data_IF_831027517760
#
_entry.id   IF_831027517760
#
_cell.length_a   1.000
_cell.length_b   1.000
_cell.length_c   1.000
_cell.angle_alpha   90.00
_cell.angle_beta   90.00
_cell.angle_gamma   90.00
#
_symmetry.space_group_name_H-M   'P 1'
#
loop_
_entity.id
_entity.type
_entity.pdbx_description
1 polymer ?
#
# COMPACT_ATOMS: atom_id res chain seq x y z
N UNK A 1 17.89 -7.29 1.89
CA UNK A 1 17.72 -8.02 0.70
C UNK A 1 17.75 -7.42 -0.20
N UNK A 2 18.42 -7.22 -1.75
CA UNK A 2 18.60 -6.83 -3.01
C UNK A 2 17.84 -7.45 -4.33
N UNK A 3 16.97 -7.07 -5.38
CA UNK A 3 16.47 -7.19 -6.35
C UNK A 3 17.74 -6.71 -7.38
N UNK A 4 17.78 -7.73 -7.49
CA UNK A 4 18.94 -7.12 -9.16
C UNK A 4 18.38 -6.88 -9.58
N UNK A 5 17.12 -7.28 -10.22
CA UNK A 5 16.52 -7.06 -11.47
C UNK A 5 15.58 -6.06 -11.28
N UNK A 6 15.60 -5.01 -10.49
CA UNK A 6 14.28 -3.91 -9.99
C UNK A 6 13.89 -3.23 -11.44
N UNK A 7 15.03 -3.28 -12.18
CA UNK A 7 14.81 -2.48 -13.25
C UNK A 7 13.87 -3.11 -14.58
N UNK A 8 13.94 -4.42 -14.33
CA UNK A 8 13.20 -5.16 -15.11
C UNK A 8 11.84 -6.29 -14.84
N UNK A 9 11.33 -5.54 -13.31
CA UNK A 9 10.33 -6.06 -12.48
C UNK A 9 9.88 -5.14 -11.59
N UNK A 10 8.34 -6.14 -11.37
CA UNK A 10 7.66 -5.13 -10.84
C UNK A 10 7.96 -4.94 -9.28
N UNK A 11 6.73 -4.49 -8.22
CA UNK A 11 7.12 -4.27 -7.04
C UNK A 11 7.12 -5.46 -5.91
N UNK A 12 6.05 -6.74 -6.98
CA UNK A 12 6.07 -7.41 -5.80
C UNK A 12 7.30 -8.61 -5.77
N UNK A 13 7.96 -8.57 -7.20
CA UNK A 13 8.96 -9.00 -7.02
C UNK A 13 10.15 -8.49 -6.31
N UNK A 14 10.05 -7.61 -5.64
CA UNK A 14 11.22 -6.67 -4.68
C UNK A 14 10.95 -7.77 -3.61
N UNK A 15 9.13 -7.70 -2.99
CA UNK A 15 8.94 -8.08 -1.79
C UNK A 15 9.03 -9.62 -1.74
N UNK A 16 9.11 -10.30 -3.45
CA UNK A 16 9.32 -11.70 -3.70
C UNK A 16 10.93 -12.39 -2.90
N UNK A 17 11.68 -11.01 -3.60
CA UNK A 17 13.07 -11.64 -2.58
C UNK A 17 13.53 -11.41 -1.34
N UNK A 18 12.46 -11.36 -1.34
CA UNK A 18 12.33 -10.98 0.80
C UNK A 18 11.56 -12.01 1.69
N UNK A 19 11.71 -12.56 0.86
CA UNK A 19 10.21 -13.97 1.52
C UNK A 19 10.76 -14.79 2.17
N UNK A 20 12.17 -15.14 2.13
CA UNK A 20 12.87 -15.94 3.24
C UNK A 20 13.25 -15.27 4.57
N UNK A 21 13.11 -13.69 4.84
CA UNK A 21 13.47 -13.31 6.01
C UNK A 21 11.72 -13.14 6.94
N UNK A 22 10.48 -12.79 6.16
CA UNK A 22 9.51 -12.97 6.43
C UNK A 22 9.16 -14.34 7.29
N UNK A 23 8.35 -14.35 8.93
CA UNK A 23 7.81 -15.41 9.08
C UNK A 23 6.67 -14.91 10.16
N UNK A 24 6.51 -13.81 10.18
CA UNK A 24 5.53 -13.26 11.60
C UNK A 24 4.52 -12.58 10.49
N UNK A 25 3.63 -11.70 11.15
CA UNK A 25 2.95 -10.39 10.52
C UNK A 25 3.25 -9.29 10.49
N UNK A 26 3.18 -8.65 9.93
CA UNK A 26 4.38 -7.37 9.69
C UNK A 26 3.33 -6.51 9.17
N UNK A 27 3.86 -5.32 9.27
CA UNK A 27 3.77 -4.17 8.52
C UNK A 27 4.86 -3.43 7.05
N UNK A 28 4.11 -3.80 5.85
CA UNK A 28 4.69 -3.52 4.93
C UNK A 28 4.70 -2.01 4.54
N UNK A 29 5.81 -0.95 4.49
CA UNK A 29 5.76 0.26 3.87
C UNK A 29 6.67 0.50 2.90
N UNK A 30 6.06 1.38 1.78
CA UNK A 30 7.03 1.80 0.56
C UNK A 30 7.47 2.99 1.27
N UNK A 31 9.32 3.03 0.49
CA UNK A 31 10.06 3.36 1.08
C UNK A 31 10.08 5.26 0.86
N UNK A 32 9.38 5.45 -0.16
CA UNK A 32 9.51 7.17 -0.45
C UNK A 32 8.23 7.77 0.28
N UNK A 33 7.85 7.37 1.34
CA UNK A 33 6.53 8.05 1.71
C UNK A 33 7.61 8.92 3.21
N UNK A 34 6.42 10.16 3.94
CA UNK A 34 6.66 10.64 4.85
C UNK A 34 5.02 10.38 5.59
N UNK A 35 4.56 10.45 6.36
CA UNK A 35 3.76 10.44 7.02
C UNK A 35 3.55 10.57 8.80
N UNK A 36 2.03 11.37 9.04
CA UNK A 36 2.59 11.58 10.99
C UNK A 36 2.20 9.68 11.62
N UNK A 37 2.96 10.00 12.30
CA UNK A 37 2.97 8.47 13.28
C UNK A 37 1.54 8.02 13.80
N UNK A 38 0.11 8.75 13.53
CA UNK A 38 -0.82 7.96 13.94
C UNK A 38 -1.30 7.30 12.89
N UNK A 39 -0.63 7.37 11.49
CA UNK A 39 -0.51 6.54 10.71
C UNK A 39 -0.70 5.02 10.83
N UNK A 40 0.67 4.81 11.80
CA UNK A 40 1.17 3.60 12.13
C UNK A 40 0.26 3.06 13.30
N UNK A 41 0.28 3.89 14.37
CA UNK A 41 -0.77 3.66 15.59
C UNK A 41 -2.61 3.30 15.45
N UNK A 42 -2.95 4.17 14.66
CA UNK A 42 -4.31 3.37 14.54
C UNK A 42 -4.40 2.47 13.49
N UNK A 43 -3.74 1.90 12.39
CA UNK A 43 -3.32 0.35 11.96
C UNK A 43 -3.02 -0.58 12.78
N UNK A 44 -2.18 -0.56 13.63
CA UNK A 44 -1.46 -1.20 14.69
C UNK A 44 -2.61 -2.03 15.59
N UNK A 45 -3.19 -0.46 16.00
CA UNK A 45 -4.69 -0.77 17.06
C UNK A 45 -6.08 -1.00 16.24
N UNK A 46 -6.03 -1.11 15.14
CA UNK A 46 -6.95 -1.72 14.35
C UNK A 46 -7.29 -3.29 14.71
N UNK A 47 -8.51 -3.23 14.45
CA UNK A 47 -9.09 -5.16 14.63
C UNK A 47 -8.55 -5.95 13.75
N UNK A 48 -8.81 -5.53 12.42
CA UNK A 48 -8.77 -5.97 10.88
C UNK A 48 -7.27 -6.45 10.68
N UNK A 49 -6.97 -8.35 10.53
CA UNK A 49 -6.02 -8.92 10.52
C UNK A 49 -5.33 -8.16 9.26
N UNK A 50 -5.59 -8.01 8.29
CA UNK A 50 -5.26 -8.07 7.26
C UNK A 50 -6.07 -6.42 6.94
N UNK A 51 -5.18 -5.36 6.24
CA UNK A 51 -5.57 -3.92 6.18
C UNK A 51 -4.63 -3.50 5.53
N UNK A 52 -5.05 -2.63 4.26
CA UNK A 52 -4.37 -1.47 4.00
C UNK A 52 -4.81 -0.09 4.37
N UNK A 53 -3.99 0.68 4.38
CA UNK A 53 -4.08 2.30 4.74
C UNK A 53 -4.67 3.28 3.64
N UNK A 54 -5.55 3.95 4.16
CA UNK A 54 -6.15 5.16 3.25
C UNK A 54 -6.03 6.20 3.78
N UNK A 55 -6.16 7.25 3.18
CA UNK A 55 -6.18 8.96 2.87
C UNK A 55 -7.43 9.32 2.58
N UNK A 56 -7.84 10.36 2.90
CA UNK A 56 -8.72 11.27 2.23
C UNK A 56 -8.20 11.62 0.95
N UNK A 57 -9.08 12.67 -0.33
CA UNK A 57 -8.42 13.12 -1.74
C UNK A 57 -8.07 13.91 -1.35
N UNK A 58 -6.26 13.56 -1.67
CA UNK A 58 -5.01 14.56 -1.87
C UNK A 58 -4.91 15.27 -2.93
N UNK A 59 -5.37 14.83 -4.12
CA UNK A 59 -5.26 15.56 -5.45
C UNK A 59 -3.95 15.54 -6.16
N UNK A 60 -2.87 14.87 -5.68
CA UNK A 60 -1.42 14.64 -5.68
C UNK A 60 -1.44 14.33 -7.48
N UNK A 61 -2.14 13.80 -7.82
CA UNK A 61 -1.81 13.56 -9.14
C UNK A 61 -1.49 12.44 -10.00
N UNK A 62 -1.21 11.29 -8.92
CA UNK A 62 -0.17 9.96 -9.15
C UNK A 62 -1.24 8.61 -8.13
N UNK A 63 -2.57 9.31 -7.63
CA UNK A 63 -3.03 8.62 -6.53
C UNK A 63 -3.43 7.51 -7.19
N UNK A 64 -3.50 6.38 -6.22
CA UNK A 64 -3.91 4.97 -6.37
C UNK A 64 -4.95 5.05 -5.51
N UNK A 65 -6.56 4.49 -6.22
CA UNK A 65 -7.73 4.45 -5.61
C UNK A 65 -8.10 3.23 -5.25
N UNK A 66 -8.70 3.03 -4.31
CA UNK A 66 -9.22 2.07 -3.77
C UNK A 66 -10.73 1.61 -3.97
N UNK A 67 -11.72 0.67 -4.29
CA UNK A 67 -12.73 0.12 -4.98
C UNK A 67 -12.93 -0.75 -3.51
N UNK A 68 -14.25 -0.60 -2.27
CA UNK A 68 -14.39 -1.52 -1.68
C UNK A 68 -15.78 -1.76 -1.53
N UNK A 69 -16.06 -3.33 -1.05
CA UNK A 69 -17.70 -3.73 -0.89
C UNK A 69 -17.85 -3.92 0.49
N UNK A 70 -18.64 -3.09 1.19
CA UNK A 70 -18.57 -2.88 2.57
C UNK A 70 -16.70 -2.35 3.04
N UNK A 71 -16.72 -3.60 4.44
CA UNK A 71 -15.95 -2.98 4.43
C UNK A 71 -14.16 -3.97 4.22
N UNK A 72 -14.61 -4.41 2.59
CA UNK A 72 -13.63 -5.01 2.19
C UNK A 72 -13.15 -4.44 0.89
N UNK A 73 -11.86 -4.66 0.69
CA UNK A 73 -10.91 -4.25 -0.87
C UNK A 73 -11.47 -4.97 -1.53
N UNK A 74 -12.18 -4.44 -2.79
CA UNK A 74 -12.66 -5.11 -3.83
C UNK A 74 -11.47 -4.90 -5.38
N UNK A 75 -10.92 -3.65 -5.38
CA UNK A 75 -10.07 -3.48 -6.75
C UNK A 75 -9.47 -2.17 -6.09
N UNK A 76 -8.18 -1.87 -6.46
CA UNK A 76 -6.72 -0.78 -6.40
C UNK A 76 -6.68 -0.74 -7.59
N UNK A 77 -6.78 1.13 -8.25
CA UNK A 77 -6.18 1.40 -9.29
C UNK A 77 -5.81 2.45 -9.40
N UNK A 78 -4.78 3.01 -10.22
CA UNK A 78 -4.68 4.73 -10.96
C UNK A 78 -5.69 4.80 -11.88
N UNK A 79 -6.26 4.10 -12.13
CA UNK A 79 -7.32 4.63 -13.71
C UNK A 79 -9.05 4.67 -12.73
N UNK A 80 -8.75 5.75 -12.11
CA UNK A 80 -10.65 6.17 -11.42
C UNK A 80 -11.59 5.59 -12.44
N UNK A 81 -11.90 5.12 -13.62
CA UNK A 81 -12.68 5.05 -14.64
C UNK A 81 -12.62 3.35 -14.43
N UNK A 82 -12.11 2.89 -13.97
CA UNK A 82 -11.96 1.57 -13.66
C UNK A 82 -12.57 0.87 -12.76
N UNK A 83 -12.89 1.73 -11.59
CA UNK A 83 -13.73 1.88 -10.37
C UNK A 83 -14.77 2.63 -10.24
N UNK A 84 -16.07 1.81 -9.52
CA UNK A 84 -17.15 2.34 -9.41
C UNK A 84 -17.63 3.68 -8.07
N UNK A 85 -16.64 2.63 -6.99
CA UNK A 85 -17.22 3.37 -5.50
C UNK A 85 -15.68 3.41 -5.30
N UNK A 86 -14.86 4.75 -4.90
CA UNK A 86 -13.91 4.81 -4.45
C UNK A 86 -14.41 5.18 -3.07
N UNK A 87 -13.27 4.83 -2.09
CA UNK A 87 -13.20 4.33 -0.90
C UNK A 87 -12.09 5.39 -0.62
N UNK A 88 -10.89 5.49 -0.91
CA UNK A 88 -10.25 6.43 -0.46
C UNK A 88 -8.84 6.05 -1.58
N UNK A 89 -7.90 6.80 -0.70
CA UNK A 89 -6.68 6.87 -1.68
C UNK A 89 -5.54 6.02 -1.16
N UNK A 90 -4.89 4.64 -1.42
CA UNK A 90 -3.87 4.16 -0.95
C UNK A 90 -2.45 4.70 -0.86
N UNK A 91 -1.94 4.64 0.76
CA UNK A 91 -0.85 5.09 0.82
C UNK A 91 0.38 4.56 1.31
N UNK A 92 0.38 3.67 0.54
CA UNK A 92 1.44 2.48 0.42
C UNK A 92 1.99 2.11 1.93
N UNK A 93 1.13 1.68 2.51
CA UNK A 93 1.15 1.59 4.11
C UNK A 93 -0.04 -0.09 4.25
N UNK A 94 0.52 -1.04 4.29
CA UNK A 94 -0.12 -2.51 4.56
C UNK A 94 0.30 -3.18 5.56
N UNK A 95 -1.31 -3.70 6.58
CA UNK A 95 -0.69 -4.15 7.54
C UNK A 95 -1.21 -6.17 7.20
N UNK A 96 -0.32 -6.76 7.44
CA UNK A 96 -0.36 -8.21 6.66
C UNK A 96 -0.38 -9.40 7.49
N UNK A 97 -0.77 -10.23 7.99
CA UNK A 97 -0.43 -11.05 8.72
C UNK A 97 0.28 -12.64 7.04
N UNK A 98 0.87 -13.48 8.34
CA UNK A 98 1.84 -14.22 7.75
C UNK A 98 1.04 -15.02 6.18
N UNK A 99 0.04 -15.33 6.51
CA UNK A 99 -0.76 -16.04 6.29
C UNK A 99 -1.45 -15.61 4.59
N UNK A 100 -1.66 -14.63 4.52
CA UNK A 100 -1.95 -13.65 3.77
C UNK A 100 -0.72 -13.34 2.56
N UNK A 101 0.28 -13.19 3.63
CA UNK A 101 1.42 -12.79 3.22
C UNK A 101 1.90 -14.21 2.02
N UNK A 102 1.88 -15.34 2.64
CA UNK A 102 2.16 -16.68 1.49
C UNK A 102 0.88 -16.80 0.42
N UNK A 103 0.06 -16.66 0.41
CA UNK A 103 -1.35 -16.23 -0.72
C UNK A 103 -0.25 -15.60 -2.02
N UNK A 104 0.30 -14.04 -1.12
CA UNK A 104 0.60 -13.19 -2.26
C UNK A 104 1.54 -13.37 -2.75
N UNK A 105 2.41 -14.96 -2.12
CA UNK A 105 3.34 -15.47 -2.83
C UNK A 105 3.61 -16.45 -3.63
N UNK A 106 2.49 -17.11 -3.48
CA UNK A 106 1.43 -17.79 -4.44
C UNK A 106 1.24 -17.22 -5.54
N UNK A 107 0.66 -16.32 -5.46
CA UNK A 107 -0.31 -15.38 -6.65
C UNK A 107 0.84 -14.99 -6.95
N UNK A 108 1.96 -14.47 -6.94
CA UNK A 108 3.29 -14.01 -7.38
C UNK A 108 3.90 -14.32 -8.01
N UNK A 109 3.95 -15.95 -7.75
CA UNK A 109 4.74 -16.97 -8.60
C UNK A 109 4.28 -17.71 -9.58
N UNK A 110 2.81 -17.61 -9.96
CA UNK A 110 1.57 -18.21 -10.57
C UNK A 110 1.86 -16.68 -11.82
N UNK A 111 2.15 -15.62 -11.72
CA UNK A 111 1.75 -14.47 -12.13
C UNK A 111 3.28 -14.34 -13.24
N UNK A 112 4.53 -15.09 -12.73
CA UNK A 112 6.14 -14.35 -13.19
C UNK A 112 5.90 -14.94 -14.29
N UNK A 113 5.88 -16.03 -14.32
CA UNK A 113 5.73 -17.07 -16.05
C UNK A 113 5.15 -15.76 -16.99
N UNK A 114 4.68 -15.21 -17.06
CA UNK A 114 3.44 -14.40 -17.57
C UNK A 114 4.03 -12.93 -17.92
N UNK A 115 4.52 -12.34 -16.41
CA UNK A 115 4.65 -10.95 -16.18
C UNK A 115 5.24 -10.89 -15.09
N UNK A 116 6.99 -10.48 -15.58
CA UNK A 116 7.51 -10.36 -14.32
C UNK A 116 7.23 -8.78 -13.80
N UNK A 117 6.43 -7.78 -14.35
CA UNK A 117 6.08 -6.89 -13.92
C UNK A 117 5.00 -6.15 -12.46
N UNK A 118 4.43 -7.07 -12.58
CA UNK A 118 3.05 -7.54 -11.61
C UNK A 118 3.70 -6.33 -10.01
N UNK A 119 2.41 -5.35 -9.78
CA UNK A 119 2.66 -4.88 -8.21
C UNK A 119 1.96 -5.58 -7.65
N UNK A 120 2.61 -5.54 -6.58
CA UNK A 120 2.22 -6.00 -5.04
C UNK A 120 0.86 -5.47 -4.84
N UNK A 121 0.41 -4.20 -4.51
CA UNK A 121 -1.09 -3.30 -4.76
C UNK A 121 -1.70 -3.59 -5.46
N UNK A 122 -1.63 -3.16 -6.50
CA UNK A 122 -2.67 -3.22 -7.92
C UNK A 122 -3.22 -4.55 -7.93
N UNK A 123 -2.08 -5.47 -8.24
CA UNK A 123 -2.23 -6.97 -8.87
C UNK A 123 -2.64 -8.21 -7.69
N UNK A 124 -1.36 -8.37 -7.07
CA UNK A 124 -1.46 -9.38 -6.03
C UNK A 124 -2.40 -9.00 -4.68
N UNK A 125 -2.32 -7.98 -4.36
CA UNK A 125 -3.22 -7.93 -3.04
C UNK A 125 -4.77 -8.03 -3.28
N UNK A 126 -5.12 -7.65 -4.83
CA UNK A 126 -6.53 -7.29 -4.91
C UNK A 126 -6.62 -8.77 -5.70
N UNK A 127 -6.07 -9.61 -6.19
CA UNK A 127 -6.14 -11.33 -6.64
C UNK A 127 -6.10 -12.08 -5.33
N UNK A 128 -5.47 -11.71 -4.27
CA UNK A 128 -5.67 -12.70 -3.13
C UNK A 128 -7.00 -12.13 -2.59
N UNK A 129 -7.03 -10.73 -1.97
CA UNK A 129 -8.46 -10.52 -1.69
C UNK A 129 -9.88 -10.94 -1.84
N UNK A 130 -9.98 -11.60 -3.58
CA UNK A 130 -11.28 -11.97 -4.42
C UNK A 130 -11.50 -13.09 -3.16
N UNK A 131 -10.49 -13.84 -2.79
CA UNK A 131 -10.93 -14.83 -1.71
C UNK A 131 -10.82 -15.13 -0.36
N UNK A 132 -9.86 -14.23 -0.08
CA UNK A 132 -9.31 -13.78 1.16
C UNK A 132 -9.51 -12.64 1.80
N UNK A 133 -10.62 -11.68 3.03
CA UNK A 133 -10.49 -10.79 3.37
C UNK A 133 -9.68 -9.74 3.40
N UNK A 134 -9.61 -8.91 2.79
CA UNK A 134 -8.98 -7.21 3.04
C UNK A 134 -9.59 -6.32 3.60
N UNK A 135 -9.45 -5.46 4.47
CA UNK A 135 -10.10 -4.74 4.76
C UNK A 135 -9.21 -3.28 4.24
N UNK A 136 -9.26 -2.21 5.07
CA UNK A 136 -9.20 -0.65 5.01
C UNK A 136 -9.25 -0.46 6.20
N UNK A 137 -8.45 1.15 6.80
CA UNK A 137 -8.14 1.58 7.37
C UNK A 137 -8.16 2.96 6.90
N UNK A 138 -9.55 4.27 6.89
CA UNK A 138 -9.42 5.35 6.14
C UNK A 138 -9.02 6.32 7.39
N UNK A 139 -7.78 7.03 7.37
CA UNK A 139 -7.12 8.29 8.12
C UNK A 139 -7.98 9.89 7.27
N UNK A 140 -8.91 9.95 7.90
CA UNK A 140 -9.31 11.82 7.07
C UNK A 140 -8.22 12.59 7.70
N UNK A 141 -8.21 13.51 6.94
CA UNK A 141 -7.30 14.54 7.31
C UNK A 141 -5.69 14.03 7.20
N UNK A 142 -5.24 12.79 6.66
CA UNK A 142 -4.20 12.11 7.06
C UNK A 142 -2.94 13.30 6.81
N UNK A 143 -1.97 13.28 7.45
CA UNK A 143 -0.73 14.42 6.76
C UNK A 143 0.48 13.52 6.31
N UNK A 144 -0.15 13.19 4.87
CA UNK A 144 1.30 12.48 4.33
C UNK A 144 2.10 12.64 2.94
N UNK A 145 2.42 12.20 2.45
CA UNK A 145 3.17 12.58 0.83
C UNK A 145 3.89 11.54 0.67
N UNK A 146 4.37 11.11 -0.44
CA UNK A 146 4.94 10.68 -1.26
C UNK A 146 6.23 11.14 -2.31
N UNK A 147 7.20 10.78 -2.54
CA UNK A 147 8.37 11.63 -2.68
C UNK A 147 8.73 10.58 -3.85
N UNK A 148 8.79 10.72 -5.27
CA UNK A 148 9.33 10.61 -6.85
C UNK A 148 9.94 11.56 -7.08
N UNK A 149 9.78 12.71 -7.28
CA UNK A 149 10.38 14.01 -8.09
C UNK A 149 11.04 15.04 -7.25
N UNK A 150 11.63 16.14 -7.95
CA UNK A 150 11.76 16.98 -6.96
C UNK A 150 10.65 18.09 -6.48
N UNK A 151 9.45 17.97 -7.61
CA UNK A 151 8.05 18.91 -6.53
C UNK A 151 7.92 18.18 -6.13
N UNK A 152 7.76 17.10 -5.59
CA UNK A 152 6.62 16.13 -4.64
C UNK A 152 7.89 16.08 -3.49
N UNK A 153 9.41 16.11 -3.29
CA UNK A 153 9.77 16.64 -2.07
C UNK A 153 9.44 17.86 -1.42
N UNK A 154 9.72 18.97 -2.43
CA UNK A 154 9.02 20.18 -2.35
C UNK A 154 7.27 20.72 -1.41
N UNK A 155 6.36 19.17 -1.64
CA UNK A 155 5.02 19.41 -0.96
C UNK A 155 5.65 18.38 0.04
N UNK A 156 6.11 17.51 -0.14
CA UNK A 156 6.86 16.71 1.58
C UNK A 156 7.30 17.65 2.57
N UNK A 157 8.07 18.69 2.29
CA UNK A 157 8.75 19.32 3.23
C UNK A 157 7.85 20.21 3.78
N UNK A 158 6.55 20.60 3.30
CA UNK A 158 5.74 21.23 4.23
C UNK A 158 4.68 20.02 4.60
N UNK A 159 4.70 19.23 4.25
CA UNK A 159 3.90 17.98 5.26
C UNK A 159 4.66 17.98 6.12
N UNK A 160 6.01 17.68 6.08
CA UNK A 160 6.78 17.54 7.55
C UNK A 160 6.45 18.63 8.24
N UNK A 161 6.90 20.11 8.15
CA UNK A 161 6.82 21.20 8.95
C UNK A 161 5.34 21.04 9.70
N UNK A 162 4.29 20.41 9.22
CA UNK A 162 2.83 20.98 9.88
C UNK A 162 2.60 19.48 10.58
N UNK A 163 3.36 18.23 10.25
CA UNK A 163 3.59 17.08 11.10
C UNK A 163 4.36 17.51 12.17
N UNK A 164 5.56 18.14 12.00
CA UNK A 164 5.84 18.62 13.38
C UNK A 164 5.48 19.51 14.85
N UNK A 165 4.67 20.45 13.65
CA UNK A 165 3.71 21.17 14.90
C UNK A 165 2.50 20.17 15.57
N UNK A 166 2.22 19.46 14.99
CA UNK A 166 1.57 18.75 16.17
C UNK A 166 1.92 17.34 16.89
N UNK A 167 3.45 17.66 16.84
CA UNK A 167 4.16 16.92 17.63
C UNK A 167 4.87 17.55 18.85
N UNK A 168 4.67 19.17 18.89
CA UNK A 168 5.10 19.85 20.09
C UNK A 168 3.68 20.54 20.69
#
# INVERSE_FOLDING_TARGET
VRNEKYSETGTMYSLWCARHLLSTDFILLESDLIYEIRAIRELLESPVKNSILLSGKTEAGDEVYVEADGDWVKQISKDKKTLTSIVGEFIGVSKLSYDFYLKLIQAAEEGFDSNMLISYDMDCLVTVAEKNLLGFLKIENLLWAEIDDVSQLNKAQKVWENIKKLSA
#
